data_IF_755941396203
#
_entry.id   IF_755941396203
#
_cell.length_a   1.000
_cell.length_b   1.000
_cell.length_c   1.000
_cell.angle_alpha   90.00
_cell.angle_beta   90.00
_cell.angle_gamma   90.00
#
_symmetry.space_group_name_H-M   'P 1'
#
loop_
_entity.id
_entity.type
_entity.pdbx_description
1 polymer ?
#
# COMPACT_ATOMS: atom_id res chain seq x y z
N UNK A 1 -64.93 -8.59 12.52
CA UNK A 1 -64.18 -7.59 12.38
C UNK A 1 -63.11 -7.54 11.29
N UNK A 2 -63.83 -7.01 10.20
CA UNK A 2 -62.90 -6.79 8.47
C UNK A 2 -61.54 -6.20 8.27
N UNK A 3 -60.45 -6.21 8.94
CA UNK A 3 -59.71 -5.39 8.38
C UNK A 3 -59.74 -4.87 7.05
N UNK A 4 -59.58 -3.49 7.06
CA UNK A 4 -59.95 -2.83 5.66
C UNK A 4 -58.68 -2.93 4.51
N UNK A 5 -59.28 -2.83 3.75
CA UNK A 5 -58.22 -3.14 2.04
C UNK A 5 -57.18 -2.21 2.87
N UNK A 6 -57.31 -1.09 3.26
CA UNK A 6 -56.37 0.31 3.11
C UNK A 6 -55.32 0.24 4.32
N UNK A 7 -55.76 -0.53 5.43
CA UNK A 7 -54.54 -0.95 6.25
C UNK A 7 -53.85 -2.44 5.85
N UNK A 8 -54.31 -3.21 4.94
CA UNK A 8 -53.18 -4.11 4.61
C UNK A 8 -52.48 -3.62 3.53
N UNK A 9 -53.08 -2.71 2.90
CA UNK A 9 -51.85 -2.06 1.74
C UNK A 9 -50.56 -1.35 2.34
N UNK A 10 -51.06 -0.89 3.60
CA UNK A 10 -50.20 0.08 4.41
C UNK A 10 -49.45 -1.20 5.32
N UNK A 11 -49.68 -1.90 5.69
CA UNK A 11 -49.11 -2.88 6.08
C UNK A 11 -47.62 -3.34 5.34
N UNK A 12 -48.43 -3.91 4.24
CA UNK A 12 -47.44 -4.53 3.30
C UNK A 12 -46.53 -3.31 2.60
N UNK A 13 -46.91 -2.43 2.15
CA UNK A 13 -45.91 -1.39 2.37
C UNK A 13 -45.18 -1.27 3.14
N UNK A 14 -44.70 -1.13 4.01
CA UNK A 14 -44.36 -1.18 5.57
C UNK A 14 -43.04 -2.20 5.75
N UNK A 15 -43.47 -3.20 5.45
CA UNK A 15 -42.92 -4.54 5.76
C UNK A 15 -41.82 -4.32 4.50
N UNK A 16 -42.25 -3.84 3.15
CA UNK A 16 -41.33 -4.20 1.48
C UNK A 16 -40.31 -2.85 2.30
N UNK A 17 -40.88 -2.22 2.61
CA UNK A 17 -39.82 -0.66 2.88
C UNK A 17 -38.71 -1.11 4.28
N UNK A 18 -39.05 -1.71 4.79
CA UNK A 18 -38.02 -2.40 6.08
C UNK A 18 -37.37 -3.26 5.59
N UNK A 19 -37.70 -4.02 4.89
CA UNK A 19 -37.11 -5.56 3.98
C UNK A 19 -35.81 -4.72 2.98
N UNK A 20 -36.19 -3.49 2.35
CA UNK A 20 -35.56 -3.14 1.31
C UNK A 20 -34.69 -2.19 1.90
N UNK A 21 -34.95 -1.33 3.06
CA UNK A 21 -33.44 -1.47 4.11
C UNK A 21 -32.54 -1.98 4.83
N UNK A 22 -33.00 -2.84 5.13
CA UNK A 22 -32.45 -4.29 5.25
C UNK A 22 -31.26 -4.97 4.19
N UNK A 23 -32.32 -4.69 3.16
CA UNK A 23 -30.86 -5.09 1.84
C UNK A 23 -30.01 -4.53 1.59
N UNK A 24 -29.53 -3.06 1.60
CA UNK A 24 -29.16 -1.75 1.48
C UNK A 24 -28.38 -2.22 2.42
N UNK A 25 -28.07 -2.07 3.67
CA UNK A 25 -27.35 -1.67 4.96
C UNK A 25 -25.99 -2.55 5.06
N UNK A 26 -26.35 -3.78 4.29
CA UNK A 26 -25.52 -5.17 4.31
C UNK A 26 -24.13 -5.15 2.97
N UNK A 27 -24.00 -4.22 1.69
CA UNK A 27 -23.42 -4.75 1.57
C UNK A 27 -22.05 -3.12 1.52
N UNK A 28 -21.13 -4.30 2.34
CA UNK A 28 -19.92 -3.64 2.80
C UNK A 28 -19.13 -3.87 1.51
N UNK A 29 -18.87 -2.64 0.67
CA UNK A 29 -17.74 -2.62 -0.23
C UNK A 29 -17.08 -3.02 0.29
N UNK A 30 -16.13 -4.00 -0.73
CA UNK A 30 -14.55 -4.41 -0.23
C UNK A 30 -14.02 -3.37 -0.75
N UNK A 31 -12.62 -2.69 -0.07
CA UNK A 31 -11.69 -1.71 -0.22
C UNK A 31 -10.89 -1.95 -1.13
N UNK A 32 -10.39 -2.06 -2.40
CA UNK A 32 -9.58 -1.74 -3.17
C UNK A 32 -8.67 -1.01 -2.82
N UNK A 33 -6.83 -1.51 -2.80
CA UNK A 33 -5.45 -0.78 -2.76
C UNK A 33 -5.14 -1.18 -3.51
N UNK A 34 -4.67 -0.32 -4.85
CA UNK A 34 -3.77 -0.63 -5.87
C UNK A 34 -2.34 -0.43 -5.83
N UNK A 35 -1.24 -1.21 -5.68
CA UNK A 35 -0.27 -1.08 -5.50
C UNK A 35 0.92 -1.02 -6.54
N UNK A 36 1.89 0.13 -7.21
CA UNK A 36 2.39 -0.16 -8.44
C UNK A 36 4.14 -0.70 -7.42
N UNK A 37 4.60 -1.97 -7.85
CA UNK A 37 5.77 -2.16 -7.72
C UNK A 37 6.67 -2.70 -8.98
N UNK A 38 7.72 -2.63 -8.79
CA UNK A 38 9.08 -3.06 -9.89
C UNK A 38 8.36 -4.29 -10.08
N UNK A 39 8.41 -5.14 -10.92
CA UNK A 39 8.53 -6.57 -11.43
C UNK A 39 8.85 -7.69 -10.73
N UNK A 40 10.17 -7.25 -10.70
CA UNK A 40 10.53 -8.71 -9.28
C UNK A 40 10.14 -8.51 -7.96
N UNK A 41 9.57 -7.48 -7.29
CA UNK A 41 9.14 -7.35 -5.91
C UNK A 41 7.53 -7.70 -6.23
N UNK A 42 7.06 -7.19 -7.24
CA UNK A 42 5.32 -8.01 -7.60
C UNK A 42 5.60 -9.24 -7.28
N UNK A 43 6.92 -10.30 -7.90
CA UNK A 43 6.54 -11.56 -8.17
C UNK A 43 6.71 -11.89 -6.80
N UNK A 44 7.88 -11.42 -6.27
CA UNK A 44 8.31 -12.12 -4.97
C UNK A 44 7.68 -11.76 -4.05
N UNK A 45 6.29 -10.90 -4.11
CA UNK A 45 5.52 -10.69 -2.88
C UNK A 45 4.03 -11.51 -3.13
N UNK A 46 4.07 -12.13 -4.54
CA UNK A 46 2.52 -12.47 -4.68
C UNK A 46 1.97 -13.84 -4.23
N UNK A 47 2.63 -14.53 -3.11
CA UNK A 47 2.33 -15.90 -2.24
C UNK A 47 1.34 -15.03 -0.74
N UNK A 48 2.46 -13.20 -0.29
CA UNK A 48 1.71 -12.69 0.82
C UNK A 48 0.64 -11.67 0.73
N UNK A 49 0.82 -11.30 -0.83
CA UNK A 49 -0.51 -10.86 -1.58
C UNK A 49 -1.96 -11.42 -1.44
N UNK A 50 -1.33 -12.62 -2.06
CA UNK A 50 -2.43 -13.51 -1.99
C UNK A 50 -3.38 -14.47 -0.48
N UNK A 51 -2.27 -14.18 0.28
CA UNK A 51 -2.72 -15.01 1.74
C UNK A 51 -3.28 -13.50 2.33
N UNK A 52 -2.77 -12.30 2.32
CA UNK A 52 -3.52 -11.31 3.11
C UNK A 52 -4.65 -11.27 2.51
N UNK A 53 -5.14 -11.13 0.59
CA UNK A 53 -6.58 -11.43 0.40
C UNK A 53 -7.60 -12.74 0.58
N UNK A 54 -6.95 -13.50 0.88
CA UNK A 54 -8.01 -14.79 1.32
C UNK A 54 -8.65 -14.23 2.99
N UNK A 55 -7.06 -13.81 3.73
CA UNK A 55 -7.30 -13.44 5.50
C UNK A 55 -8.39 -12.11 5.64
N UNK A 56 -8.32 -11.40 4.93
CA UNK A 56 -9.25 -10.31 4.70
C UNK A 56 -10.41 -9.59 3.54
N UNK A 57 -10.81 -11.40 3.20
CA UNK A 57 -12.30 -11.23 2.04
C UNK A 57 -12.88 -11.07 2.83
N UNK A 58 -13.52 -10.24 1.50
CA UNK A 58 -15.03 -9.05 2.24
C UNK A 58 -15.16 -7.82 2.79
N UNK A 59 -13.40 -7.72 2.93
CA UNK A 59 -12.95 -6.24 3.44
C UNK A 59 -11.98 -5.49 2.41
N UNK A 60 -11.35 -6.43 2.37
CA UNK A 60 -9.91 -5.20 2.02
C UNK A 60 -9.71 -6.42 0.82
N UNK A 61 -9.19 -5.78 -0.50
CA UNK A 61 -8.47 -6.47 -1.61
C UNK A 61 -6.89 -5.72 -2.01
N UNK A 62 -6.04 -6.63 -2.36
CA UNK A 62 -4.79 -5.93 -2.40
C UNK A 62 -4.61 -6.27 -3.79
N UNK A 63 -4.40 -5.08 -4.83
CA UNK A 63 -3.84 -5.57 -6.23
C UNK A 63 -2.39 -5.03 -6.52
N UNK A 64 -1.58 -5.60 -6.66
CA UNK A 64 -0.37 -5.37 -7.21
C UNK A 64 -0.61 -4.90 -8.60
N UNK A 65 -0.39 -3.70 -8.96
CA UNK A 65 0.34 -3.47 -10.64
C UNK A 65 1.60 -3.51 -10.72
N UNK A 66 2.37 -4.84 -12.06
CA UNK A 66 3.53 -5.24 -12.06
C UNK A 66 3.89 -3.90 -13.20
N UNK A 67 4.93 -3.39 -12.53
CA UNK A 67 5.32 -2.57 -13.08
C UNK A 67 7.22 -2.40 -14.26
N UNK A 68 7.34 -1.48 -14.86
CA UNK A 68 8.91 -1.76 -15.36
C UNK A 68 10.09 -2.53 -14.48
N UNK A 69 10.91 -3.40 -14.33
CA UNK A 69 11.77 -3.53 -14.10
C UNK A 69 12.78 -2.99 -13.35
N UNK A 70 13.42 -1.60 -14.37
CA UNK A 70 14.69 -0.83 -13.85
C UNK A 70 13.64 0.52 -13.13
N UNK A 71 14.71 1.13 -12.26
CA UNK A 71 14.24 1.74 -11.31
C UNK A 71 13.93 3.39 -11.86
N UNK A 72 14.35 3.90 -12.90
CA UNK A 72 14.14 4.74 -14.12
C UNK A 72 12.78 5.21 -14.70
N UNK A 73 12.61 3.52 -15.32
CA UNK A 73 10.89 3.32 -16.25
C UNK A 73 9.60 3.21 -15.11
N UNK A 74 10.23 3.23 -13.79
CA UNK A 74 8.69 2.90 -12.94
C UNK A 74 9.00 4.41 -12.01
N UNK A 75 9.84 4.97 -11.84
CA UNK A 75 10.10 6.34 -11.22
C UNK A 75 9.18 7.32 -12.14
N UNK A 76 9.65 7.34 -13.74
CA UNK A 76 8.82 8.04 -14.62
C UNK A 76 7.19 7.91 -14.90
N UNK A 77 7.04 6.52 -14.73
CA UNK A 77 5.63 6.34 -14.78
C UNK A 77 4.99 6.94 -13.30
N UNK A 78 5.21 6.77 -12.24
CA UNK A 78 4.47 7.08 -11.34
C UNK A 78 4.60 8.87 -11.09
N UNK A 79 5.68 9.55 -11.55
CA UNK A 79 5.58 10.94 -12.00
C UNK A 79 4.81 10.95 -12.57
N UNK A 80 4.72 10.85 -13.76
CA UNK A 80 3.76 11.21 -14.51
C UNK A 80 2.11 11.01 -14.07
N UNK A 81 2.03 9.93 -13.28
CA UNK A 81 0.58 9.46 -12.92
C UNK A 81 0.51 10.40 -12.03
N UNK A 82 1.62 10.93 -11.12
CA UNK A 82 1.20 11.97 -10.05
C UNK A 82 0.90 13.07 -10.38
N UNK A 83 1.07 13.76 -11.58
CA UNK A 83 1.25 14.63 -12.27
C UNK A 83 -0.20 15.05 -12.96
N UNK A 84 -0.88 14.27 -13.44
CA UNK A 84 -2.13 13.70 -14.24
C UNK A 84 -3.07 14.15 -13.10
N UNK A 85 -2.51 14.11 -11.27
CA UNK A 85 -3.60 14.28 -10.59
C UNK A 85 -4.41 13.11 -10.34
N UNK A 86 -4.69 12.24 -11.08
CA UNK A 86 -4.91 10.94 -10.90
C UNK A 86 -4.65 9.56 -11.26
N UNK A 87 -3.86 9.49 -10.11
CA UNK A 87 -2.60 8.21 -10.36
C UNK A 87 -3.55 6.67 -9.93
N UNK A 88 -3.28 5.67 -10.73
CA UNK A 88 -4.43 4.52 -10.91
C UNK A 88 -3.21 3.55 -9.72
N UNK A 89 -2.84 4.02 -8.82
CA UNK A 89 -2.07 3.47 -7.87
C UNK A 89 -2.70 4.44 -6.22
N UNK A 90 -2.81 3.27 -5.11
CA UNK A 90 -2.80 3.60 -3.66
C UNK A 90 -1.57 4.18 -2.89
N UNK A 91 -0.96 2.69 -3.48
CA UNK A 91 0.64 3.25 -3.15
C UNK A 91 1.73 2.71 -4.01
N UNK A 92 2.92 2.65 -3.32
CA UNK A 92 3.96 2.33 -4.67
C UNK A 92 5.19 2.39 -4.00
N UNK A 93 5.99 0.73 -4.44
CA UNK A 93 6.91 0.76 -4.02
C UNK A 93 8.06 1.82 -4.93
N UNK A 94 8.75 2.18 -3.88
CA UNK A 94 9.67 3.14 -4.33
C UNK A 94 10.97 3.16 -3.94
N UNK A 95 12.26 3.50 -4.28
CA UNK A 95 13.28 3.60 -4.05
C UNK A 95 13.69 4.66 -2.59
N UNK A 96 14.42 4.73 -2.46
CA UNK A 96 14.95 6.05 -0.96
C UNK A 96 15.26 6.46 -1.27
N UNK A 97 16.08 6.63 -2.45
CA UNK A 97 16.76 8.24 -2.87
C UNK A 97 15.19 9.16 -3.35
N UNK A 98 14.38 8.39 -3.76
CA UNK A 98 13.02 9.42 -4.54
C UNK A 98 12.56 10.04 -3.43
N UNK A 99 12.41 9.58 -2.12
CA UNK A 99 11.74 10.40 -0.89
C UNK A 99 11.24 11.64 -0.58
N UNK A 100 12.91 12.37 -0.72
CA UNK A 100 12.99 13.57 -0.71
C UNK A 100 12.03 14.38 -1.75
N UNK A 101 12.34 14.39 -2.89
CA UNK A 101 11.60 14.55 -3.94
C UNK A 101 10.32 14.15 -4.03
N UNK A 102 9.66 13.17 -3.74
CA UNK A 102 7.99 12.87 -3.84
C UNK A 102 7.14 13.71 -2.26
N UNK A 103 8.04 13.85 -1.18
CA UNK A 103 7.63 14.18 -0.36
C UNK A 103 7.61 15.80 -0.21
N UNK A 104 8.36 16.34 -1.19
CA UNK A 104 8.92 17.59 -1.12
C UNK A 104 7.72 18.40 -2.56
N UNK A 105 7.39 17.48 -3.22
CA UNK A 105 6.45 17.57 -4.09
C UNK A 105 4.61 17.74 -3.75
N UNK A 106 4.55 17.14 -2.64
CA UNK A 106 3.29 16.70 -1.83
C UNK A 106 2.39 15.41 -2.03
N UNK A 107 3.22 14.78 -2.78
CA UNK A 107 2.70 13.42 -3.40
C UNK A 107 2.49 12.45 -2.60
N UNK A 108 3.01 12.36 -0.97
CA UNK A 108 3.13 11.37 -0.14
C UNK A 108 2.28 11.94 1.09
N UNK A 109 1.65 10.62 1.45
CA UNK A 109 0.50 11.09 2.99
C UNK A 109 1.80 11.15 3.89
N UNK A 110 1.51 11.99 5.26
CA UNK A 110 2.41 11.61 6.19
C UNK A 110 1.92 10.60 7.24
N UNK A 111 2.32 9.41 7.53
CA UNK A 111 2.37 8.43 8.17
C UNK A 111 2.52 8.12 9.85
N UNK A 112 3.03 9.36 10.21
CA UNK A 112 3.37 9.41 11.98
C UNK A 112 1.99 8.81 12.50
N UNK A 113 1.01 9.12 11.97
CA UNK A 113 -0.45 8.75 12.67
C UNK A 113 -1.18 7.53 12.76
N UNK A 114 -0.17 6.76 11.66
CA UNK A 114 -0.33 5.35 11.36
C UNK A 114 0.30 4.19 12.39
N UNK A 115 1.25 4.92 12.72
CA UNK A 115 2.27 3.79 13.20
C UNK A 115 2.37 3.97 14.91
N UNK A 116 2.47 3.44 15.86
CA UNK A 116 3.05 3.36 17.22
C UNK A 116 4.64 3.85 17.13
N UNK A 117 4.94 5.02 17.95
CA UNK A 117 6.44 5.64 18.25
C UNK A 117 7.30 3.85 18.46
N UNK A 118 6.80 2.78 19.28
CA UNK A 118 7.99 1.85 19.56
C UNK A 118 8.05 1.08 18.07
N UNK A 119 6.89 1.40 17.34
CA UNK A 119 7.30 0.27 15.67
C UNK A 119 8.03 0.69 14.80
N UNK A 120 8.24 2.59 14.58
CA UNK A 120 9.45 3.15 14.08
C UNK A 120 10.40 2.64 14.98
N UNK A 121 10.28 2.84 16.19
CA UNK A 121 12.14 2.82 16.28
C UNK A 121 12.49 0.94 16.94
N UNK A 122 11.61 0.43 16.70
CA UNK A 122 11.86 -1.25 16.25
C UNK A 122 12.66 -1.24 14.83
N UNK A 123 12.38 -0.70 13.63
CA UNK A 123 13.26 -0.47 12.60
C UNK A 123 14.88 -0.03 13.13
N UNK A 124 15.71 -1.00 11.87
CA UNK A 124 17.09 -0.53 11.62
C UNK A 124 17.33 1.09 11.64
N UNK A 125 18.17 1.13 12.14
CA UNK A 125 18.69 2.97 12.14
C UNK A 125 18.71 3.52 10.87
N UNK A 126 19.67 2.41 9.61
CA UNK A 126 19.23 3.18 8.47
C UNK A 126 17.82 3.42 7.82
N UNK A 127 17.23 2.23 8.12
CA UNK A 127 15.37 2.33 7.58
C UNK A 127 14.94 3.49 8.00
N UNK A 128 14.96 3.75 9.50
CA UNK A 128 14.75 4.70 10.31
C UNK A 128 14.78 6.50 9.10
N UNK A 129 16.03 6.46 9.31
CA UNK A 129 16.55 7.85 9.02
C UNK A 129 16.27 7.50 7.31
N UNK A 130 16.44 6.73 6.45
CA UNK A 130 15.67 6.56 4.82
C UNK A 130 13.94 6.97 4.75
N UNK A 131 13.36 6.34 5.96
CA UNK A 131 11.86 6.75 5.90
C UNK A 131 11.41 8.26 6.61
N UNK A 132 12.19 9.02 6.55
CA UNK A 132 11.34 10.40 6.91
C UNK A 132 12.28 11.67 6.21
N UNK A 133 11.13 13.07 5.91
CA UNK A 133 11.66 13.55 5.30
C UNK A 133 11.03 14.96 6.24
N UNK A 134 11.71 16.43 6.71
CA UNK A 134 11.75 17.59 7.29
C UNK A 134 11.69 16.45 8.59
N UNK A 135 11.78 15.25 9.38
CA UNK A 135 11.15 15.23 10.84
C UNK A 135 9.70 14.02 10.04
N UNK A 136 9.19 14.22 9.20
CA UNK A 136 8.23 13.07 9.25
C UNK A 136 8.12 12.11 8.47
N UNK A 137 7.22 10.60 8.89
CA UNK A 137 7.54 9.57 8.30
C UNK A 137 6.65 9.49 7.23
N UNK A 138 7.42 8.99 5.91
CA UNK A 138 6.43 9.51 4.52
C UNK A 138 6.33 7.38 3.91
N UNK A 139 7.22 7.05 4.37
CA UNK A 139 7.80 5.69 3.72
C UNK A 139 8.01 4.46 5.18
N UNK A 140 7.16 3.28 4.70
CA UNK A 140 7.29 2.40 5.58
C UNK A 140 8.57 1.19 4.76
N UNK A 141 9.30 0.78 5.31
CA UNK A 141 10.67 -0.06 4.58
C UNK A 141 9.53 -1.61 4.69
N UNK A 142 9.98 -1.71 2.84
CA UNK A 142 9.31 -3.31 3.12
C UNK A 142 10.64 -4.30 2.69
N UNK A 143 11.91 -3.80 2.61
CA UNK A 143 13.15 -4.55 2.55
C UNK A 143 14.23 -3.37 3.30
N UNK A 144 15.60 -4.08 3.46
CA UNK A 144 16.41 -3.15 3.93
C UNK A 144 17.71 -3.81 3.45
N UNK A 145 18.33 -3.40 2.64
CA UNK A 145 19.28 -3.57 1.65
C UNK A 145 20.95 -3.43 2.45
N UNK A 146 21.78 -4.23 2.08
CA UNK A 146 23.05 -3.75 2.65
C UNK A 146 24.20 -3.80 1.68
N UNK A 147 25.05 -2.72 1.33
CA UNK A 147 25.79 -2.92 0.55
C UNK A 147 27.31 -3.44 1.46
N UNK A 148 27.29 -4.51 1.06
CA UNK A 148 28.66 -5.76 0.95
C UNK A 148 30.00 -5.70 0.14
N UNK A 149 31.29 -5.75 0.51
CA UNK A 149 32.35 -6.45 -0.51
C UNK A 149 32.75 -7.08 -0.13
N UNK A 150 32.54 -8.27 -1.58
CA UNK A 150 32.81 -8.99 -1.56
C UNK A 150 33.69 -9.56 -2.54
N UNK A 151 35.44 -10.11 -1.71
CA UNK A 151 36.19 -10.69 -2.31
C UNK A 151 37.15 -12.25 -2.37
N UNK A 152 37.98 -12.06 -3.12
CA UNK A 152 38.13 -14.05 -3.21
C UNK A 152 39.46 -14.05 -2.53
N UNK A 153 39.48 -15.31 -1.32
CA UNK A 153 40.80 -14.87 -0.66
C UNK A 153 41.54 -16.05 -1.48
N UNK A 154 41.59 -16.51 -2.62
CA UNK A 154 42.47 -17.34 -3.48
C UNK A 154 43.70 -16.03 -4.40
N UNK A 155 42.74 -14.78 -4.53
CA UNK A 155 43.58 -14.07 -5.05
C UNK A 155 44.27 -12.54 -4.80
N UNK A 156 43.72 -12.68 -3.16
CA UNK A 156 44.37 -11.88 -2.51
C UNK A 156 44.33 -12.15 -0.52
N UNK A 157 45.01 -11.65 0.08
CA UNK A 157 45.77 -12.53 1.44
C UNK A 157 44.94 -11.82 2.20
N UNK A 158 43.99 -10.16 1.31
CA UNK A 158 43.45 -9.19 2.53
C UNK A 158 42.66 -8.79 1.74
N UNK A 159 41.37 -8.41 2.52
CA UNK A 159 40.75 -7.42 1.80
C UNK A 159 40.91 -6.05 1.64
N UNK A 160 41.06 -5.26 0.45
CA UNK A 160 41.24 -4.06 0.23
C UNK A 160 40.71 -3.05 1.27
N UNK A 161 41.34 -2.66 1.39
CA UNK A 161 41.10 -1.35 3.23
C UNK A 161 40.49 0.43 1.94
N UNK A 162 40.31 0.16 1.04
CA UNK A 162 39.63 1.34 0.29
C UNK A 162 39.25 0.37 -0.62
N UNK A 163 37.45 1.04 -0.87
CA UNK A 163 36.83 1.27 -2.36
C UNK A 163 37.42 1.42 -3.72
#
# INVERSE_FOLDING_TARGET
MTIGRRTLAALLGLTLLFSFGLAWSGQRQIQRVNILMPAPFADATAELVQRFNRDHRGSIALRVTRGPRDTESISDLAISSLLLGSPPFDALLMDVTWLAKYAAAGWLEPLDSYFEPQEIDALVAGARLGNHYDGVLYRWPLIADVGLLYWRKDLMEAPPRTP
#
